data_IF_550193475318
#
_entry.id   IF_550193475318
#
_cell.length_a   1.000
_cell.length_b   1.000
_cell.length_c   1.000
_cell.angle_alpha   90.00
_cell.angle_beta   90.00
_cell.angle_gamma   90.00
#
_symmetry.space_group_name_H-M   'P 1'
#
loop_
_entity.id
_entity.type
_entity.pdbx_description
1 polymer ?
#
# COMPACT_ATOMS: atom_id res chain seq x y z
N UNK A 1 19.33 -36.15 5.21
CA UNK A 1 18.35 -36.11 5.64
C UNK A 1 18.54 -34.85 6.90
N UNK A 2 17.78 -34.15 7.20
CA UNK A 2 18.37 -33.07 7.78
C UNK A 2 17.89 -33.50 9.35
N UNK A 3 18.99 -33.26 10.10
CA UNK A 3 18.61 -33.82 11.66
C UNK A 3 18.50 -32.38 12.47
N UNK A 4 17.34 -32.57 12.96
CA UNK A 4 16.78 -31.18 14.03
C UNK A 4 17.22 -31.41 15.21
N UNK A 5 18.13 -30.37 16.03
CA UNK A 5 18.22 -30.79 17.55
C UNK A 5 17.33 -29.97 17.70
N UNK A 6 16.76 -30.92 19.31
CA UNK A 6 15.70 -29.99 20.11
C UNK A 6 15.92 -29.79 21.12
N UNK A 7 17.26 -30.24 21.58
CA UNK A 7 18.38 -29.84 22.67
C UNK A 7 18.43 -28.25 23.12
N UNK A 8 18.25 -27.37 22.67
CA UNK A 8 18.01 -25.74 23.23
C UNK A 8 16.81 -25.11 22.22
N UNK A 9 15.78 -24.88 22.66
CA UNK A 9 14.81 -24.63 21.61
C UNK A 9 15.20 -23.31 22.11
N UNK A 10 15.92 -22.28 21.26
CA UNK A 10 15.20 -20.85 21.11
C UNK A 10 14.18 -20.53 21.19
N UNK A 11 13.34 -19.14 21.16
CA UNK A 11 12.51 -18.75 21.09
C UNK A 11 12.31 -17.46 19.70
N UNK A 12 11.75 -18.37 18.84
CA UNK A 12 11.88 -17.56 17.01
C UNK A 12 10.97 -16.34 17.46
N UNK A 13 11.68 -15.60 16.82
CA UNK A 13 10.09 -13.91 16.36
C UNK A 13 9.68 -14.32 15.74
N UNK A 14 7.49 -14.39 16.07
CA UNK A 14 7.31 -15.14 14.92
C UNK A 14 6.99 -13.96 13.50
N UNK A 15 7.68 -14.03 12.71
CA UNK A 15 8.15 -13.15 11.58
C UNK A 15 7.01 -12.96 10.14
N UNK A 16 6.31 -14.40 11.10
CA UNK A 16 5.30 -14.53 9.82
C UNK A 16 3.75 -13.81 10.51
N UNK A 17 3.60 -13.04 11.20
CA UNK A 17 2.82 -12.83 12.32
C UNK A 17 2.47 -11.58 11.44
N UNK A 18 2.14 -11.68 9.83
CA UNK A 18 1.33 -11.03 9.10
C UNK A 18 0.98 -11.18 7.77
N UNK A 19 -0.20 -10.92 7.56
CA UNK A 19 -1.35 -11.12 6.13
C UNK A 19 -1.24 -9.95 5.16
N UNK A 20 -1.98 -10.26 3.97
CA UNK A 20 -2.82 -9.58 3.47
C UNK A 20 -3.93 -9.98 2.57
N UNK A 21 -5.28 -8.73 2.78
CA UNK A 21 -6.32 -9.30 2.26
C UNK A 21 -6.31 -8.09 1.30
N UNK A 22 -7.24 -8.02 0.12
CA UNK A 22 -7.98 -6.74 -0.47
C UNK A 22 -8.95 -6.39 0.14
N UNK A 23 -9.26 -5.65 0.60
CA UNK A 23 -10.82 -4.57 1.13
C UNK A 23 -11.75 -5.66 0.99
N UNK A 24 -12.39 -5.33 -0.60
CA UNK A 24 -13.68 -6.15 -0.98
C UNK A 24 -13.48 -7.54 -0.79
N UNK A 25 -12.22 -8.31 -0.30
CA UNK A 25 -12.54 -9.72 0.01
C UNK A 25 -12.25 -9.91 1.67
N UNK A 26 -11.62 -8.90 1.80
CA UNK A 26 -11.98 -9.32 3.73
C UNK A 26 -13.05 -8.84 4.30
N UNK A 27 -13.57 -7.90 4.26
CA UNK A 27 -14.70 -6.66 4.83
C UNK A 27 -15.86 -7.17 4.13
N UNK A 28 -15.87 -7.21 2.47
CA UNK A 28 -17.13 -7.32 2.23
C UNK A 28 -17.55 -8.22 1.61
N UNK A 29 -16.85 -10.12 1.96
CA UNK A 29 -16.97 -11.23 1.66
C UNK A 29 -17.11 -11.55 2.30
N UNK A 30 -18.17 -12.61 2.91
CA UNK A 30 -18.03 -13.21 3.77
C UNK A 30 -16.86 -14.69 4.40
N UNK A 31 -16.73 -14.90 3.27
CA UNK A 31 -15.54 -16.17 3.83
C UNK A 31 -14.28 -15.58 3.70
N UNK A 32 -13.77 -13.87 3.76
CA UNK A 32 -13.00 -13.24 3.97
C UNK A 32 -12.41 -13.04 5.96
N UNK A 33 -13.80 -12.47 5.91
CA UNK A 33 -14.70 -12.47 7.19
C UNK A 33 -14.41 -13.44 8.10
N UNK A 34 -14.65 -14.70 7.93
CA UNK A 34 -14.32 -15.76 8.26
C UNK A 34 -12.96 -16.03 8.18
N UNK A 35 -12.19 -15.67 7.93
CA UNK A 35 -10.67 -16.15 7.90
C UNK A 35 -10.33 -15.39 8.81
N UNK A 36 -10.67 -13.88 8.54
CA UNK A 36 -10.06 -12.81 9.47
C UNK A 36 -10.76 -12.89 11.07
N UNK A 37 -11.64 -13.37 11.16
CA UNK A 37 -12.69 -14.08 12.94
C UNK A 37 -11.33 -15.66 13.14
N UNK A 38 -11.68 -16.11 12.32
CA UNK A 38 -10.28 -17.10 12.77
C UNK A 38 -9.24 -16.76 13.01
N UNK A 39 -7.94 -16.17 12.02
CA UNK A 39 -6.60 -15.56 12.54
C UNK A 39 -6.99 -14.92 13.94
N UNK A 40 -7.60 -13.60 13.77
CA UNK A 40 -7.84 -12.93 15.11
C UNK A 40 -8.49 -13.47 16.61
N UNK A 41 -9.09 -15.03 16.35
CA UNK A 41 -9.54 -15.83 17.36
C UNK A 41 -7.72 -16.67 17.81
N UNK A 42 -7.41 -16.90 17.15
CA UNK A 42 -6.17 -17.84 17.67
C UNK A 42 -4.97 -16.85 17.69
N UNK A 43 -5.11 -15.53 17.14
CA UNK A 43 -3.92 -15.10 17.48
C UNK A 43 -2.78 -15.07 17.22
N UNK A 44 -2.57 -15.77 15.85
CA UNK A 44 -1.89 -16.28 15.00
C UNK A 44 -1.02 -15.31 14.10
N UNK A 45 -1.80 -13.84 14.11
CA UNK A 45 -1.10 -12.64 13.18
C UNK A 45 -1.30 -11.47 13.86
N UNK A 46 -0.75 -10.69 13.86
CA UNK A 46 -0.92 -8.94 14.25
C UNK A 46 -1.36 -8.51 13.96
N UNK A 47 -0.57 -8.01 12.22
CA UNK A 47 -0.67 -6.64 11.75
C UNK A 47 -1.43 -7.59 9.96
N UNK A 48 -2.31 -6.57 9.35
CA UNK A 48 -3.05 -7.08 8.64
C UNK A 48 -2.72 -6.01 7.21
N UNK A 49 -1.70 -6.16 5.87
CA UNK A 49 -1.85 -5.58 4.97
C UNK A 49 -3.23 -5.11 4.49
N UNK A 50 -3.93 -4.53 4.03
CA UNK A 50 -4.96 -3.59 3.07
C UNK A 50 -4.97 -2.56 2.41
N UNK A 51 -5.50 -1.99 1.27
CA UNK A 51 -5.49 -1.54 0.45
C UNK A 51 -6.78 -0.50 0.77
N UNK A 52 -5.96 1.16 1.10
CA UNK A 52 -6.73 2.08 1.60
C UNK A 52 -7.68 1.85 0.15
N UNK A 53 -8.14 2.13 -0.69
CA UNK A 53 -9.01 2.10 -2.18
C UNK A 53 -9.54 3.73 -2.51
N UNK A 54 -8.68 4.38 -2.49
CA UNK A 54 -8.64 6.07 -2.66
C UNK A 54 -9.49 6.19 -4.00
N UNK A 55 -9.71 5.30 -4.69
CA UNK A 55 -11.17 5.14 -5.89
C UNK A 55 -11.57 5.55 -5.46
N UNK A 56 -12.22 4.65 -3.91
CA UNK A 56 -13.69 4.50 -3.30
C UNK A 56 -13.85 6.08 -2.45
N UNK A 57 -12.57 6.69 -2.26
CA UNK A 57 -12.85 8.01 -1.35
C UNK A 57 -12.91 8.99 -1.91
N UNK A 58 -12.25 9.17 -2.97
CA UNK A 58 -12.03 10.66 -3.01
C UNK A 58 -13.06 10.89 -5.11
N UNK A 59 -13.44 11.68 -4.92
CA UNK A 59 -14.45 12.11 -6.02
C UNK A 59 -14.61 13.56 -6.38
N UNK A 60 -15.19 14.02 -7.54
CA UNK A 60 -15.69 15.05 -7.68
C UNK A 60 -16.78 15.65 -7.25
N UNK A 61 -17.25 16.72 -6.94
CA UNK A 61 -18.59 17.20 -6.41
C UNK A 61 -19.28 17.91 -7.95
N UNK A 62 -20.82 18.18 -8.11
CA UNK A 62 -21.65 18.55 -9.13
C UNK A 62 -20.80 19.91 -9.44
N UNK A 63 -19.74 20.82 -8.31
CA UNK A 63 -19.05 21.94 -9.03
C UNK A 63 -17.52 22.02 -9.67
N UNK A 64 -17.25 20.71 -9.77
CA UNK A 64 -15.78 19.87 -10.17
C UNK A 64 -14.92 20.06 -8.75
N UNK A 65 -14.80 20.38 -7.54
CA UNK A 65 -14.15 20.21 -6.57
C UNK A 65 -14.31 18.41 -5.97
N UNK A 66 -13.01 18.55 -5.78
CA UNK A 66 -12.21 17.34 -4.95
C UNK A 66 -12.97 17.09 -3.55
N UNK A 67 -13.85 16.28 -3.42
CA UNK A 67 -14.01 15.64 -2.16
C UNK A 67 -14.16 14.39 -1.71
N UNK A 68 -14.27 14.09 -0.20
CA UNK A 68 -13.73 13.03 0.32
C UNK A 68 -14.68 12.01 1.26
N UNK A 69 -14.96 11.05 0.70
CA UNK A 69 -16.25 10.00 1.50
C UNK A 69 -15.30 8.85 2.59
N UNK A 70 -15.21 8.65 3.52
CA UNK A 70 -14.52 7.88 4.19
C UNK A 70 -15.53 6.51 4.26
N UNK A 71 -16.26 6.58 4.63
CA UNK A 71 -17.41 5.90 5.39
C UNK A 71 -17.51 4.68 4.91
N UNK A 72 -17.09 3.86 3.46
CA UNK A 72 -16.93 2.53 3.18
C UNK A 72 -15.33 2.25 3.92
N UNK A 73 -14.38 3.11 3.78
CA UNK A 73 -13.30 2.91 4.22
C UNK A 73 -13.11 2.41 5.78
N UNK A 74 -13.52 3.63 6.68
CA UNK A 74 -14.08 3.20 8.19
C UNK A 74 -14.48 1.74 8.16
N UNK A 75 -15.64 1.60 7.30
CA UNK A 75 -16.24 0.08 7.49
C UNK A 75 -15.03 -1.02 7.59
N UNK A 76 -14.33 -0.65 6.72
CA UNK A 76 -12.80 -1.62 6.75
C UNK A 76 -12.61 -1.30 7.76
N UNK A 77 -12.25 -0.41 7.67
CA UNK A 77 -10.50 -0.53 9.50
C UNK A 77 -11.41 -0.78 10.83
N UNK A 78 -12.47 -0.37 10.90
CA UNK A 78 -12.94 -0.68 12.30
C UNK A 78 -12.92 -2.13 12.74
N UNK A 79 -13.79 -2.50 11.39
CA UNK A 79 -13.38 -4.51 11.35
C UNK A 79 -12.31 -4.73 11.89
N UNK A 80 -11.13 -3.91 11.38
CA UNK A 80 -10.08 -4.66 11.20
C UNK A 80 -9.46 -4.21 12.88
N UNK A 81 -9.60 -3.11 13.44
CA UNK A 81 -9.36 -2.51 14.75
C UNK A 81 -10.04 -3.48 15.66
N UNK A 82 -11.82 -3.64 15.58
CA UNK A 82 -12.47 -4.61 16.19
C UNK A 82 -11.78 -5.74 16.92
N UNK A 83 -11.26 -6.41 15.55
CA UNK A 83 -10.86 -7.33 15.43
C UNK A 83 -9.30 -7.72 16.12
N UNK A 84 -8.82 -6.85 16.60
CA UNK A 84 -7.62 -6.47 17.27
C UNK A 84 -6.27 -6.45 16.46
N UNK A 85 -6.29 -6.12 15.06
CA UNK A 85 -5.03 -6.36 14.03
C UNK A 85 -4.40 -4.80 14.16
N UNK A 86 -2.94 -4.97 14.05
CA UNK A 86 -2.79 -3.72 13.29
C UNK A 86 -2.78 -3.59 12.00
N UNK A 87 -2.50 -2.36 11.34
CA UNK A 87 -2.50 -2.36 10.29
C UNK A 87 -1.49 -1.97 9.09
N UNK A 88 -1.15 -2.64 8.31
CA UNK A 88 -0.08 -1.84 6.88
C UNK A 88 -0.94 -1.26 6.26
N UNK A 89 -1.38 -0.14 5.90
CA UNK A 89 -2.36 0.94 5.11
C UNK A 89 -1.68 1.20 3.88
N UNK A 90 -1.66 0.27 2.84
CA UNK A 90 -1.44 0.84 1.22
C UNK A 90 -2.07 2.23 0.76
N UNK A 91 -1.64 3.41 0.53
CA UNK A 91 -2.19 4.35 0.07
C UNK A 91 -2.67 4.22 -1.44
N UNK A 92 -3.11 3.59 -2.13
CA UNK A 92 -3.58 3.60 -3.48
C UNK A 92 -5.06 3.34 -3.42
N UNK A 93 -5.76 2.76 -4.79
CA UNK A 93 -4.79 3.30 -5.71
C UNK A 93 -4.93 4.63 -6.01
N UNK A 94 -4.85 5.15 -7.74
CA UNK A 94 -4.88 6.64 -7.91
C UNK A 94 -6.26 6.34 -8.33
N UNK A 95 -7.27 8.11 -7.48
CA UNK A 95 -8.68 7.92 -7.88
C UNK A 95 -8.82 9.25 -9.14
N UNK A 96 -9.97 8.53 -10.13
CA UNK A 96 -9.78 9.25 -11.20
C UNK A 96 -9.88 10.66 -11.20
N UNK A 97 -10.85 11.14 -10.35
CA UNK A 97 -10.87 12.83 -10.37
C UNK A 97 -9.17 13.84 -10.22
N UNK A 98 -8.16 12.92 -9.50
CA UNK A 98 -6.67 13.49 -9.92
C UNK A 98 -6.24 12.93 -10.67
N UNK A 99 -6.51 11.55 -11.32
CA UNK A 99 -5.52 10.75 -12.48
C UNK A 99 -5.45 12.02 -13.66
N UNK A 100 -3.71 11.54 -14.17
CA UNK A 100 -3.49 12.14 -15.42
C UNK A 100 -4.05 11.85 -16.55
N UNK A 101 -4.00 10.45 -16.71
CA UNK A 101 -4.97 9.67 -17.60
C UNK A 101 -5.86 8.91 -16.84
N UNK A 102 -7.02 9.44 -16.94
CA UNK A 102 -8.04 8.09 -16.40
C UNK A 102 -8.50 6.95 -17.26
N UNK A 103 -7.33 7.07 -18.15
CA UNK A 103 -7.64 5.90 -19.45
C UNK A 103 -6.32 4.50 -19.08
N UNK A 104 -5.90 4.95 -18.08
CA UNK A 104 -4.73 4.20 -17.84
C UNK A 104 -4.78 3.14 -16.68
N UNK A 105 -5.29 2.61 -17.23
CA UNK A 105 -6.25 1.29 -16.08
C UNK A 105 -5.60 -0.26 -15.79
N UNK A 106 -5.75 -0.97 -14.87
CA UNK A 106 -4.78 -2.27 -14.97
C UNK A 106 -6.31 -3.23 -14.10
N UNK A 107 -6.41 -4.18 -14.50
CA UNK A 107 -7.34 -5.07 -13.77
C UNK A 107 -6.38 -6.09 -13.16
N UNK A 108 -6.60 -6.02 -11.92
CA UNK A 108 -5.92 -6.93 -10.50
C UNK A 108 -7.19 -7.69 -10.21
N UNK A 109 -6.42 -8.89 -9.43
CA UNK A 109 -7.28 -9.97 -9.25
C UNK A 109 -7.76 -10.17 -10.55
N UNK A 110 -7.77 -10.86 -11.35
CA UNK A 110 -8.18 -11.29 -12.70
C UNK A 110 -8.64 -12.90 -12.33
N UNK A 111 -9.76 -13.10 -11.12
CA UNK A 111 -9.66 -14.12 -11.34
C UNK A 111 -10.78 -14.88 -10.30
N UNK A 112 -10.64 -15.83 -11.29
CA UNK A 112 -11.12 -17.05 -11.34
C UNK A 112 -11.54 -17.72 -10.21
N UNK A 113 -11.91 -17.85 -9.41
CA UNK A 113 -12.62 -18.56 -8.63
C UNK A 113 -13.32 -17.79 -7.12
N UNK A 114 -13.22 -16.60 -6.64
CA UNK A 114 -13.55 -15.90 -5.41
C UNK A 114 -13.04 -14.15 -5.18
N UNK A 115 -12.23 -14.26 -5.96
CA UNK A 115 -11.66 -12.87 -6.12
C UNK A 115 -12.09 -12.03 -7.23
N UNK A 116 -13.29 -10.87 -6.31
CA UNK A 116 -13.86 -9.91 -7.77
C UNK A 116 -12.58 -8.87 -8.09
N UNK A 117 -12.41 -8.80 -9.26
CA UNK A 117 -11.66 -8.13 -10.34
C UNK A 117 -11.62 -6.98 -10.02
N UNK A 118 -10.97 -6.43 -9.88
CA UNK A 118 -11.11 -4.55 -9.46
C UNK A 118 -10.13 -4.05 -11.09
N UNK A 119 -11.02 -3.07 -11.64
CA UNK A 119 -10.20 -2.29 -12.46
C UNK A 119 -9.67 -1.18 -11.74
N UNK A 120 -8.16 -0.79 -11.62
CA UNK A 120 -7.44 0.37 -10.89
C UNK A 120 -7.59 1.36 -12.15
N UNK A 121 -7.14 2.40 -11.52
CA UNK A 121 -5.89 3.84 -12.33
C UNK A 121 -4.68 3.28 -12.07
N UNK A 122 -3.61 3.53 -12.58
CA UNK A 122 -2.46 3.39 -12.83
C UNK A 122 -1.52 4.31 -13.15
N UNK A 123 -2.43 5.69 -13.40
CA UNK A 123 -1.88 6.89 -14.05
C UNK A 123 -0.91 7.43 -12.23
N UNK A 124 0.08 8.50 -12.81
CA UNK A 124 0.16 9.17 -11.96
C UNK A 124 -0.35 10.18 -12.03
N UNK A 125 -0.43 11.20 -10.85
CA UNK A 125 -1.68 12.50 -10.58
C UNK A 125 -1.57 13.01 -11.60
N UNK A 126 -2.26 14.01 -12.21
CA UNK A 126 -2.73 15.10 -12.79
C UNK A 126 -1.70 16.17 -11.64
N UNK A 127 -1.74 16.34 -11.08
CA UNK A 127 -0.96 17.57 -9.88
C UNK A 127 -0.63 17.11 -8.50
N UNK A 128 0.89 16.83 -8.41
CA UNK A 128 1.26 16.15 -7.05
C UNK A 128 0.42 16.57 -5.90
N UNK A 129 0.18 18.30 -6.04
CA UNK A 129 -0.27 19.18 -5.02
C UNK A 129 -1.52 18.29 -4.46
N UNK A 130 -2.36 17.64 -5.28
CA UNK A 130 -3.40 17.03 -5.24
C UNK A 130 -3.10 15.40 -4.45
N UNK A 131 -2.41 14.46 -4.49
CA UNK A 131 -2.02 13.75 -4.26
C UNK A 131 -1.40 13.99 -2.93
N UNK A 132 -0.56 14.95 -2.46
CA UNK A 132 -0.50 15.61 -1.22
C UNK A 132 -1.53 15.56 -0.27
N UNK A 133 -2.71 16.75 -0.92
CA UNK A 133 -3.86 16.92 -0.16
C UNK A 133 -4.57 15.75 0.26
N UNK A 134 -4.46 14.59 -0.77
CA UNK A 134 -5.60 13.66 -0.33
C UNK A 134 -4.88 12.61 0.85
N UNK A 135 -3.23 12.62 0.94
CA UNK A 135 -2.45 11.77 1.38
C UNK A 135 -3.00 12.15 2.98
N UNK A 136 -3.19 14.47 2.81
CA UNK A 136 -2.66 14.64 4.31
C UNK A 136 -4.50 14.32 4.81
N UNK A 137 -5.35 14.83 3.99
CA UNK A 137 -7.16 14.46 4.44
C UNK A 137 -7.62 13.10 5.28
N UNK A 138 -6.97 12.01 4.27
CA UNK A 138 -6.91 10.79 4.90
C UNK A 138 -6.19 10.37 6.37
N UNK A 139 -4.44 10.93 5.88
CA UNK A 139 -4.49 10.98 7.44
C UNK A 139 -4.76 11.64 8.66
N UNK A 140 -4.76 12.40 8.51
CA UNK A 140 -5.93 14.03 9.21
C UNK A 140 -7.07 12.51 9.92
N UNK A 141 -7.99 12.39 9.00
CA UNK A 141 -9.30 11.49 9.02
C UNK A 141 -9.05 10.43 10.03
N UNK A 142 -7.93 9.50 9.44
CA UNK A 142 -7.56 7.89 10.28
C UNK A 142 -7.28 8.67 11.85
N UNK A 143 -6.28 9.66 11.89
CA UNK A 143 -5.62 10.09 13.20
C UNK A 143 -7.16 10.62 14.47
N UNK A 144 -7.84 11.61 13.59
CA UNK A 144 -9.11 12.11 13.79
C UNK A 144 -9.89 10.73 14.44
N UNK A 145 -10.25 9.94 14.01
CA UNK A 145 -11.36 8.69 14.22
C UNK A 145 -10.74 7.65 14.92
N UNK A 146 -9.20 7.48 15.34
CA UNK A 146 -8.62 6.62 16.21
C UNK A 146 -7.65 7.04 16.91
N UNK A 147 -7.34 8.48 17.40
CA UNK A 147 -6.35 8.51 17.93
C UNK A 147 -4.91 8.02 17.46
N UNK A 148 -4.12 8.79 17.48
CA UNK A 148 -2.30 8.73 17.56
C UNK A 148 -1.60 7.68 18.20
N UNK A 149 -2.55 7.50 19.17
CA UNK A 149 -1.89 6.11 20.00
C UNK A 149 -2.13 4.45 19.05
N UNK A 150 -2.95 4.94 18.54
CA UNK A 150 -3.40 3.67 17.66
C UNK A 150 -2.67 3.78 16.51
N UNK A 151 -2.91 4.79 15.92
CA UNK A 151 -2.29 4.65 14.48
C UNK A 151 -1.01 4.53 14.10
N UNK A 152 0.00 5.38 15.56
CA UNK A 152 1.04 5.11 15.87
C UNK A 152 2.00 3.40 15.53
N UNK A 153 1.20 2.75 16.03
CA UNK A 153 1.50 1.15 15.71
C UNK A 153 1.50 0.85 14.20
N UNK A 154 0.59 1.16 13.55
CA UNK A 154 0.16 0.60 12.07
C UNK A 154 1.75 1.41 11.06
N UNK A 155 1.36 1.03 9.72
CA UNK A 155 2.51 1.37 8.66
C UNK A 155 1.78 2.00 7.96
N UNK A 156 2.44 3.21 7.34
CA UNK A 156 1.91 3.69 6.38
C UNK A 156 2.61 3.61 5.04
N UNK A 157 1.71 2.50 3.82
CA UNK A 157 3.15 2.63 2.96
C UNK A 157 2.40 3.24 1.70
N UNK A 158 3.46 3.86 0.93
CA UNK A 158 3.04 4.76 -0.29
C UNK A 158 2.86 3.28 -1.54
N UNK A 159 1.70 3.38 -1.70
CA UNK A 159 1.21 2.91 -2.82
C UNK A 159 1.80 1.01 -3.03
N UNK A 160 1.67 0.39 -4.40
CA UNK A 160 2.10 -1.18 -4.67
C UNK A 160 2.63 -1.45 -5.60
N UNK A 161 3.86 -1.97 -6.15
CA UNK A 161 4.14 -2.07 -6.62
C UNK A 161 4.68 -1.16 -7.97
N UNK A 162 4.99 -0.28 -7.66
CA UNK A 162 5.31 0.85 -8.36
C UNK A 162 6.34 0.46 -9.95
N UNK A 163 6.92 0.00 -9.70
CA UNK A 163 7.93 -0.95 -10.69
C UNK A 163 7.59 -1.48 -12.06
N UNK A 164 6.62 -2.32 -11.89
CA UNK A 164 5.78 -3.12 -12.96
C UNK A 164 4.12 -2.27 -13.34
N UNK A 165 4.20 -2.03 -14.73
CA UNK A 165 2.81 -1.59 -15.21
C UNK A 165 1.49 -2.37 -14.60
N UNK A 166 1.34 -3.11 -14.12
CA UNK A 166 0.22 -3.54 -13.55
C UNK A 166 -0.30 -3.04 -12.65
N UNK A 167 0.94 -2.20 -11.73
CA UNK A 167 0.12 -1.09 -10.86
C UNK A 167 0.86 0.25 -11.14
N UNK A 168 1.27 0.37 -11.92
CA UNK A 168 1.42 2.04 -12.05
C UNK A 168 2.29 2.31 -13.74
N UNK A 169 1.46 3.58 -14.25
CA UNK A 169 1.75 3.90 -15.84
C UNK A 169 1.70 2.44 -16.85
N UNK A 170 0.73 1.58 -16.77
CA UNK A 170 0.21 0.84 -17.17
C UNK A 170 0.33 1.07 -19.07
N UNK A 171 0.36 2.51 -19.09
CA UNK A 171 0.47 2.70 -20.56
C UNK A 171 2.08 2.42 -21.26
N UNK A 172 3.08 2.43 -20.09
CA UNK A 172 4.04 1.81 -20.47
C UNK A 172 4.72 0.62 -20.42
N UNK A 173 5.38 -0.04 -21.52
CA UNK A 173 5.62 -1.14 -21.43
C UNK A 173 6.88 -1.65 -19.82
N UNK A 174 6.70 -2.98 -19.38
CA UNK A 174 7.61 -3.32 -18.16
C UNK A 174 8.89 -4.07 -19.05
N UNK A 175 10.22 -2.58 -19.28
CA UNK A 175 11.04 -2.79 -19.77
C UNK A 175 12.27 -1.58 -18.87
N UNK A 176 13.55 -2.06 -18.53
CA UNK A 176 14.19 -0.87 -18.08
C UNK A 176 14.36 0.08 -18.03
N UNK A 177 14.28 0.85 -19.51
CA UNK A 177 14.26 2.48 -19.90
C UNK A 177 12.49 2.82 -18.93
N UNK A 178 11.37 2.44 -18.93
CA UNK A 178 9.91 2.47 -18.44
C UNK A 178 10.13 2.36 -17.03
N UNK A 179 11.04 1.69 -16.93
CA UNK A 179 11.53 1.00 -14.96
C UNK A 179 12.20 2.54 -14.69
N UNK A 180 13.12 3.15 -14.99
CA UNK A 180 13.70 4.44 -14.50
C UNK A 180 12.56 5.51 -14.59
N UNK A 181 11.78 5.30 -16.22
CA UNK A 181 10.72 6.34 -15.95
C UNK A 181 9.80 6.27 -14.19
N UNK A 182 9.30 5.53 -14.64
CA UNK A 182 8.15 4.82 -13.28
C UNK A 182 9.01 5.19 -12.08
N UNK A 183 10.09 5.05 -11.60
CA UNK A 183 10.73 5.47 -10.29
C UNK A 183 10.77 6.81 -10.47
N UNK A 184 11.42 7.32 -11.30
CA UNK A 184 11.11 9.06 -11.30
C UNK A 184 10.06 9.49 -10.80
N UNK A 185 8.82 9.17 -11.46
CA UNK A 185 7.75 9.34 -11.02
C UNK A 185 6.74 9.01 -9.60
N UNK A 186 7.09 7.74 -9.46
CA UNK A 186 7.78 7.16 -7.85
C UNK A 186 8.30 7.97 -6.83
N UNK A 187 8.78 8.52 -7.33
CA UNK A 187 9.90 9.64 -5.81
C UNK A 187 8.79 10.69 -5.96
N UNK A 188 8.60 11.23 -6.78
CA UNK A 188 7.64 12.59 -6.33
C UNK A 188 6.45 12.43 -6.27
N UNK A 189 5.56 11.07 -6.00
CA UNK A 189 4.84 10.58 -5.56
C UNK A 189 4.91 10.05 -4.07
N UNK A 190 6.15 9.68 -3.74
CA UNK A 190 6.15 9.18 -2.36
C UNK A 190 6.90 10.85 -1.71
N UNK A 191 7.42 11.49 -2.07
CA UNK A 191 7.78 12.98 -1.85
C UNK A 191 6.63 13.57 -1.32
N UNK A 192 5.29 13.72 -2.00
CA UNK A 192 4.28 14.19 -1.88
C UNK A 192 3.19 13.70 -1.06
N UNK A 193 3.66 12.16 -0.66
CA UNK A 193 2.86 11.59 0.15
C UNK A 193 3.24 12.01 1.84
N UNK A 194 4.54 11.38 1.75
CA UNK A 194 5.45 11.99 2.96
C UNK A 194 5.02 13.00 3.86
N UNK A 195 5.17 14.30 2.45
CA UNK A 195 4.45 15.89 3.49
C UNK A 195 3.09 15.94 3.19
N UNK A 196 2.36 14.99 3.10
CA UNK A 196 0.94 15.04 3.38
C UNK A 196 0.81 14.77 4.77
N UNK A 197 1.23 13.45 4.68
CA UNK A 197 1.15 12.66 5.98
C UNK A 197 1.43 13.65 7.13
N UNK A 198 3.18 14.19 7.03
CA UNK A 198 3.68 15.16 7.96
C UNK A 198 2.58 15.83 8.21
N UNK A 199 2.12 16.98 7.66
CA UNK A 199 1.33 17.64 7.62
C UNK A 199 0.41 17.91 8.40
N UNK A 200 -0.40 16.17 8.48
CA UNK A 200 -1.41 15.60 9.56
C UNK A 200 -0.89 15.44 10.22
N UNK A 201 0.31 15.68 11.14
CA UNK A 201 0.66 15.61 12.59
C UNK A 201 1.40 14.10 12.71
N UNK A 202 2.03 13.35 11.47
CA UNK A 202 2.72 12.34 11.27
C UNK A 202 3.84 12.20 11.26
N UNK A 203 3.96 12.98 12.10
CA UNK A 203 5.41 12.84 12.74
C UNK A 203 5.98 11.43 13.63
N UNK A 204 4.54 10.93 14.49
CA UNK A 204 5.24 9.94 14.94
C UNK A 204 4.25 8.66 14.21
N UNK A 205 4.03 8.83 13.37
CA UNK A 205 3.84 7.50 12.36
C UNK A 205 5.00 6.83 11.64
N UNK A 206 4.86 5.60 11.38
CA UNK A 206 5.50 5.01 10.25
C UNK A 206 5.42 4.87 9.08
N UNK A 207 6.45 5.54 8.54
CA UNK A 207 5.93 5.58 6.83
C UNK A 207 7.08 5.01 5.95
N UNK A 208 6.67 4.08 4.46
CA UNK A 208 7.57 3.55 4.20
C UNK A 208 6.89 3.10 2.39
N UNK A 209 7.68 2.34 2.15
CA UNK A 209 7.49 1.79 0.42
C UNK A 209 8.71 1.05 -0.10
N UNK A 210 8.54 1.13 -1.26
CA UNK A 210 7.80 0.99 -2.28
C UNK A 210 6.82 -0.45 -2.34
N UNK A 211 6.97 -0.96 -1.73
CA UNK A 211 6.36 -2.67 -2.11
C UNK A 211 6.62 -3.00 -3.57
N UNK A 212 7.97 -3.07 -3.84
CA UNK A 212 8.00 -3.81 -4.97
C UNK A 212 7.88 -4.91 -5.34
N UNK A 213 7.36 -4.99 -6.33
CA UNK A 213 7.42 -6.77 -7.26
C UNK A 213 8.62 -7.63 -7.21
N UNK A 214 9.99 -6.86 -7.72
CA UNK A 214 11.19 -7.20 -7.65
C UNK A 214 12.61 -6.47 -8.58
N UNK A 215 12.37 -5.06 -9.02
CA UNK A 215 13.47 -4.31 -9.45
C UNK A 215 14.22 -3.77 -8.46
N UNK A 216 15.75 -4.35 -8.37
CA UNK A 216 16.84 -3.83 -7.86
C UNK A 216 16.65 -2.64 -7.61
N UNK A 217 16.98 -1.79 -9.33
CA UNK A 217 17.39 -0.59 -9.49
C UNK A 217 16.23 0.17 -9.03
N UNK A 218 15.19 -0.04 -9.13
CA UNK A 218 13.93 0.54 -8.81
C UNK A 218 14.25 0.91 -7.14
N UNK A 219 14.85 -0.21 -6.68
CA UNK A 219 15.06 -0.32 -4.94
C UNK A 219 15.97 0.69 -4.30
N UNK A 220 17.25 0.81 -5.28
CA UNK A 220 18.80 1.67 -5.26
C UNK A 220 18.35 2.94 -5.56
N UNK A 221 18.08 3.28 -6.71
CA UNK A 221 17.40 4.51 -7.55
C UNK A 221 16.26 5.47 -6.20
N UNK A 222 15.66 4.25 -5.60
CA UNK A 222 14.52 5.25 -4.74
C UNK A 222 15.14 5.79 -3.14
N UNK A 223 15.86 4.56 -2.52
CA UNK A 223 16.90 5.08 -1.42
C UNK A 223 17.85 5.90 -2.24
N UNK A 224 18.25 5.82 -2.79
CA UNK A 224 19.18 7.73 -3.36
C UNK A 224 18.57 8.76 -2.92
N UNK A 225 17.15 8.66 -3.68
CA UNK A 225 16.16 9.66 -3.70
C UNK A 225 15.83 10.41 -1.94
N UNK A 226 15.44 9.72 -1.75
CA UNK A 226 14.97 9.54 -0.22
C UNK A 226 16.29 9.93 0.59
N UNK A 227 17.61 9.56 0.31
CA UNK A 227 18.20 9.83 1.18
C UNK A 227 18.97 11.64 0.67
N UNK A 228 18.83 11.52 -0.62
CA UNK A 228 19.34 12.89 -1.40
C UNK A 228 17.98 13.63 -0.78
N UNK A 229 17.33 14.01 -0.62
CA UNK A 229 16.03 14.59 0.15
C UNK A 229 15.54 14.66 1.20
N UNK A 230 16.30 14.20 1.90
CA UNK A 230 16.33 13.77 3.64
C UNK A 230 14.69 13.30 3.95
N UNK A 231 14.00 13.03 3.22
CA UNK A 231 12.77 12.32 2.84
C UNK A 231 12.71 11.15 4.35
N UNK A 232 11.48 11.07 5.13
CA UNK A 232 11.29 10.35 6.42
C UNK A 232 11.17 8.64 5.67
N UNK A 233 11.80 7.88 5.90
CA UNK A 233 11.44 6.39 5.77
C UNK A 233 11.95 5.65 6.57
N UNK A 234 10.92 4.98 7.46
CA UNK A 234 10.84 4.21 8.60
C UNK A 234 10.71 2.96 8.16
N UNK A 235 10.49 1.97 7.01
CA UNK A 235 10.13 0.75 6.83
C UNK A 235 10.81 0.91 5.01
N UNK A 236 11.12 -0.21 4.47
CA UNK A 236 11.10 -0.87 3.55
C UNK A 236 10.19 -2.37 2.99
N UNK A 237 9.12 -2.11 2.37
CA UNK A 237 8.60 -3.05 1.68
C UNK A 237 9.06 -3.63 0.31
N UNK A 238 8.79 -5.33 -0.03
CA UNK A 238 8.96 -5.39 -1.16
C UNK A 238 8.11 -6.82 -1.36
N UNK A 239 8.32 -7.47 -2.60
CA UNK A 239 7.24 -8.79 -2.82
C UNK A 239 8.10 -9.91 -2.97
N UNK A 240 7.95 -11.27 -2.82
CA UNK A 240 8.60 -11.88 -3.05
C UNK A 240 8.13 -13.26 -2.97
N UNK A 241 7.82 -14.29 -3.86
CA UNK A 241 7.27 -15.39 -4.09
C UNK A 241 8.18 -16.62 -3.74
N UNK A 242 9.52 -16.27 -3.75
CA UNK A 242 9.88 -17.42 -3.12
C UNK A 242 10.60 -18.62 -4.26
N UNK A 243 9.66 -18.13 -5.15
CA UNK A 243 10.89 -18.57 -7.19
C UNK A 243 10.93 -17.29 -7.39
N UNK A 244 10.81 -16.41 -7.50
CA UNK A 244 10.81 -15.83 -8.08
C UNK A 244 11.88 -14.06 -7.38
N UNK A 245 13.62 -14.49 -7.59
CA UNK A 245 14.62 -13.76 -7.27
C UNK A 245 13.97 -12.29 -7.63
N UNK A 246 14.42 -11.00 -7.04
CA UNK A 246 15.04 -9.81 -7.22
C UNK A 246 16.06 -9.92 -8.39
N UNK A 247 15.43 -9.05 -9.38
CA UNK A 247 16.42 -8.89 -10.68
C UNK A 247 16.38 -7.55 -11.20
N UNK A 248 17.68 -6.95 -11.13
CA UNK A 248 18.18 -5.96 -11.93
C UNK A 248 17.20 -5.54 -13.22
N UNK A 249 16.95 -4.36 -13.80
CA UNK A 249 15.90 -4.40 -14.47
C UNK A 249 16.66 -4.57 -15.97
N UNK A 250 17.39 -4.83 -16.20
CA UNK A 250 17.88 -5.60 -17.43
C UNK A 250 17.64 -7.04 -17.34
N UNK A 251 17.27 -7.56 -16.12
CA UNK A 251 16.86 -9.07 -16.12
C UNK A 251 17.47 -10.59 -15.56
N UNK A 252 18.70 -9.76 -15.38
CA UNK A 252 20.13 -10.40 -14.48
C UNK A 252 19.73 -10.31 -12.91
#
# INVERSE_FOLDING_TARGET
>A
MIKIKTSNPQKIKNFWNHCHFHPTDAVEDPWGKRILDRISYDRSIDTVRIYTMFEDIAYLDGNGKICYDFRLNDLRLDYMIEKGFNLLLSYNFMPECIAKNKNSTSTVCKNKTRYKGKTINTSVPSDYLAWEELCFEYTKHILQRYGTQIVSKWYLQCFNEPDIPQFFMSELEGNSENTLIRLAEYCKLYEAFEKGVMIAGGEKLRIGGPALAGSIDFFEGFLDYVNKKGLKLDFLSLHNYGTNPMKLSDGT
#
